data_IF_803475168231
#
_entry.id   IF_803475168231
#
_cell.length_a   1.000
_cell.length_b   1.000
_cell.length_c   1.000
_cell.angle_alpha   90.00
_cell.angle_beta   90.00
_cell.angle_gamma   90.00
#
_symmetry.space_group_name_H-M   'P 1'
#
loop_
_entity.id
_entity.type
_entity.pdbx_description
1 polymer ?
#
# COMPACT_ATOMS: atom_id res chain seq x y z
N UNK A 1 -3.76 18.29 67.63
CA UNK A 1 -5.08 18.24 66.71
C UNK A 1 -4.81 18.83 64.92
N UNK A 2 -5.30 17.97 64.47
CA UNK A 2 -3.96 18.55 62.92
C UNK A 2 -5.22 18.45 61.73
N UNK A 3 -4.87 19.54 60.97
CA UNK A 3 -5.56 19.87 60.09
C UNK A 3 -4.87 20.49 59.17
N UNK A 4 -4.10 20.00 57.77
CA UNK A 4 -4.71 20.79 55.85
C UNK A 4 -3.94 20.01 55.72
N UNK A 5 -4.31 19.52 54.48
CA UNK A 5 -4.09 19.44 53.06
C UNK A 5 -2.93 19.75 52.53
N UNK A 6 -2.54 18.67 52.14
CA UNK A 6 -1.22 18.28 51.00
C UNK A 6 -1.79 17.44 49.78
N UNK A 7 -2.79 18.61 49.12
CA UNK A 7 -3.23 18.41 47.39
C UNK A 7 -2.36 19.18 46.46
N UNK A 8 -1.75 18.70 45.96
CA UNK A 8 -1.34 19.34 44.57
C UNK A 8 -0.49 17.69 43.86
N UNK A 9 -1.53 17.42 42.99
CA UNK A 9 -1.90 17.40 40.98
C UNK A 9 -0.59 17.10 40.53
N UNK A 10 -0.73 15.87 40.25
CA UNK A 10 -0.29 14.66 39.28
C UNK A 10 -0.51 15.59 37.93
N UNK A 11 0.22 15.96 37.51
CA UNK A 11 0.42 16.69 35.75
C UNK A 11 0.59 15.71 35.04
N UNK A 12 -0.15 14.54 34.58
CA UNK A 12 -0.22 13.78 33.31
C UNK A 12 -0.13 14.55 32.05
N UNK A 13 1.22 14.51 31.83
CA UNK A 13 1.14 15.11 30.26
C UNK A 13 0.90 13.62 29.69
N UNK A 14 -0.77 13.53 28.82
CA UNK A 14 -1.37 13.05 28.57
C UNK A 14 -0.13 14.01 26.97
N UNK A 15 0.64 13.14 26.61
CA UNK A 15 1.29 13.09 25.22
C UNK A 15 0.39 12.63 24.12
N UNK A 16 -0.95 12.97 23.83
CA UNK A 16 -1.84 12.81 22.91
C UNK A 16 -0.49 12.61 21.43
N UNK A 17 0.57 11.76 21.26
CA UNK A 17 0.88 11.41 19.78
C UNK A 17 -0.44 11.39 19.00
N UNK A 18 -0.51 11.93 18.34
CA UNK A 18 -1.64 12.05 17.05
C UNK A 18 -0.66 10.70 16.20
N UNK A 19 -1.04 9.69 16.29
CA UNK A 19 -0.91 8.55 15.58
C UNK A 19 -1.78 9.32 14.46
N UNK A 20 -1.32 9.86 13.39
CA UNK A 20 -1.45 9.93 11.89
C UNK A 20 -1.35 8.60 11.57
N UNK A 21 -2.64 7.57 11.69
CA UNK A 21 -2.65 6.46 11.16
C UNK A 21 -2.38 6.67 9.51
N UNK A 22 -0.84 6.65 8.89
CA UNK A 22 -1.38 6.63 7.77
C UNK A 22 -1.73 5.85 7.02
N UNK A 23 -3.30 5.84 6.44
CA UNK A 23 -4.33 5.01 6.24
C UNK A 23 -3.47 4.49 4.90
N UNK A 24 -3.21 3.36 5.20
CA UNK A 24 -2.88 2.18 4.12
C UNK A 24 -4.20 2.04 3.19
N UNK A 25 -5.22 2.87 3.25
CA UNK A 25 -6.05 2.25 2.36
C UNK A 25 -6.09 3.51 1.31
N UNK A 26 -6.34 2.59 -0.31
CA UNK A 26 -6.21 3.56 -1.02
C UNK A 26 -7.83 4.25 -1.31
N UNK A 27 -7.91 5.27 -1.58
CA UNK A 27 -9.55 5.77 -2.36
C UNK A 27 -9.88 5.30 -3.43
N UNK A 28 -11.30 5.25 -3.76
CA UNK A 28 -11.84 4.52 -4.80
C UNK A 28 -11.58 5.19 -5.95
N UNK A 29 -10.77 6.41 -5.79
CA UNK A 29 -10.84 7.38 -7.23
C UNK A 29 -8.91 6.78 -7.75
N UNK A 30 -8.21 6.29 -6.54
CA UNK A 30 -6.90 5.98 -6.32
C UNK A 30 -6.88 4.23 -7.14
N UNK A 31 -8.09 3.34 -6.48
CA UNK A 31 -8.29 2.23 -6.69
C UNK A 31 -8.22 2.03 -8.34
N UNK A 32 -9.21 2.98 -9.05
CA UNK A 32 -9.65 2.88 -10.10
C UNK A 32 -8.47 3.20 -11.25
N UNK A 33 -7.20 4.07 -11.03
CA UNK A 33 -6.06 4.84 -11.66
C UNK A 33 -5.24 3.22 -11.18
N UNK A 34 -4.84 2.72 -10.04
CA UNK A 34 -4.06 1.63 -10.14
C UNK A 34 -4.45 0.53 -10.89
N UNK A 35 -5.61 0.20 -10.72
CA UNK A 35 -5.96 -0.94 -11.44
C UNK A 35 -5.92 -0.87 -12.91
N UNK A 36 -6.48 0.46 -13.65
CA UNK A 36 -5.88 0.81 -14.96
C UNK A 36 -4.80 0.87 -15.05
N UNK A 37 -3.72 1.45 -14.64
CA UNK A 37 -2.20 1.36 -14.82
C UNK A 37 -1.53 -0.25 -14.75
N UNK A 38 -2.06 -0.74 -13.80
CA UNK A 38 -1.84 -2.41 -13.52
C UNK A 38 -1.89 -3.17 -15.16
N UNK A 39 -3.50 -3.19 -15.11
CA UNK A 39 -3.95 -3.66 -16.41
C UNK A 39 -3.28 -3.41 -17.92
N UNK A 40 -3.03 -1.84 -18.21
CA UNK A 40 -2.22 -1.55 -19.08
C UNK A 40 -0.68 -1.64 -19.05
N UNK A 41 0.13 -2.17 -17.76
CA UNK A 41 1.39 -2.33 -17.91
C UNK A 41 0.90 -4.20 -18.04
N UNK A 42 0.44 -5.02 -18.02
CA UNK A 42 0.37 -6.42 -18.01
C UNK A 42 0.07 -6.77 -19.45
N UNK A 43 -1.00 -5.51 -20.21
CA UNK A 43 -1.56 -6.16 -21.91
C UNK A 43 -0.52 -5.67 -22.09
N UNK A 44 0.85 -4.59 -22.34
CA UNK A 44 1.90 -4.60 -22.99
C UNK A 44 3.14 -5.17 -22.81
N UNK A 45 3.11 -6.09 -21.80
CA UNK A 45 4.36 -6.85 -20.88
C UNK A 45 3.76 -8.50 -21.82
N UNK A 46 2.94 -8.34 -21.85
CA UNK A 46 2.74 -9.99 -21.50
C UNK A 46 0.86 -10.53 -22.56
N UNK A 47 0.79 -10.27 -24.12
CA UNK A 47 -0.08 -10.63 -24.90
C UNK A 47 -1.45 -11.53 -24.32
N UNK A 48 -2.62 -10.76 -23.66
CA UNK A 48 -4.09 -12.06 -23.23
C UNK A 48 -3.81 -12.13 -21.78
N UNK A 49 -2.47 -11.93 -20.90
CA UNK A 49 -2.64 -12.22 -19.83
C UNK A 49 -3.80 -10.96 -18.86
N UNK A 50 -3.56 -9.91 -19.32
CA UNK A 50 -4.42 -8.86 -18.67
C UNK A 50 -5.88 -9.13 -18.82
N UNK A 51 -6.23 -10.44 -19.75
CA UNK A 51 -7.78 -10.92 -19.91
C UNK A 51 -8.57 -11.24 -18.59
N UNK A 52 -9.28 -10.51 -18.03
CA UNK A 52 -10.07 -11.45 -16.97
C UNK A 52 -9.11 -11.41 -15.79
N UNK A 53 -8.03 -10.12 -15.18
CA UNK A 53 -7.17 -10.55 -14.20
C UNK A 53 -7.97 -9.90 -13.10
N UNK A 54 -7.92 -10.31 -11.53
CA UNK A 54 -8.56 -9.79 -10.10
C UNK A 54 -7.74 -8.77 -9.63
N UNK A 55 -7.80 -7.89 -9.36
CA UNK A 55 -6.86 -6.77 -8.67
C UNK A 55 -7.30 -6.71 -7.51
N UNK A 56 -6.77 -6.91 -5.94
CA UNK A 56 -7.25 -6.94 -4.73
C UNK A 56 -6.22 -6.74 -3.84
N UNK A 57 -6.23 -6.72 -2.71
CA UNK A 57 -5.44 -6.93 -1.40
C UNK A 57 -4.30 -5.30 -1.63
N UNK A 58 -4.99 -3.81 -2.22
CA UNK A 58 -4.26 -2.93 -2.58
C UNK A 58 -4.01 -2.25 -0.91
N UNK A 59 -2.70 -1.88 -1.23
CA UNK A 59 -2.27 -0.75 0.07
C UNK A 59 -2.09 0.48 -0.84
N UNK A 60 -1.86 1.81 -0.43
CA UNK A 60 -1.55 2.52 -0.49
C UNK A 60 -0.72 3.55 0.31
N UNK A 61 0.29 4.35 0.04
CA UNK A 61 1.15 5.32 1.45
C UNK A 61 2.15 6.07 0.53
N UNK A 62 1.76 7.16 0.72
CA UNK A 62 2.36 8.61 0.25
C UNK A 62 3.07 8.06 -1.07
N UNK A 63 2.21 7.88 -2.08
CA UNK A 63 2.15 7.91 -3.34
C UNK A 63 3.09 6.55 -4.00
N UNK A 64 2.63 5.91 -3.05
CA UNK A 64 3.12 4.20 -3.53
C UNK A 64 2.31 3.52 -3.04
N UNK A 65 1.75 2.54 -4.21
CA UNK A 65 0.99 1.47 -3.63
C UNK A 65 1.19 -0.27 -3.93
N UNK A 66 0.84 -1.25 -3.86
CA UNK A 66 1.06 -2.55 -3.71
C UNK A 66 -0.58 -3.15 -4.29
N UNK A 67 -0.49 -3.94 -4.69
CA UNK A 67 -1.62 -4.90 -5.16
C UNK A 67 -1.66 -6.07 -5.54
N UNK A 68 -2.30 -7.19 -5.25
CA UNK A 68 -2.23 -8.53 -5.20
C UNK A 68 -2.66 -8.60 -6.68
N UNK A 69 -2.44 -9.63 -7.71
CA UNK A 69 -3.18 -9.51 -9.11
C UNK A 69 -3.27 -11.34 -9.22
N UNK A 70 -4.46 -11.37 -9.68
CA UNK A 70 -4.54 -12.68 -9.83
C UNK A 70 -5.25 -12.75 -11.59
N UNK A 71 -4.52 -14.13 -12.00
CA UNK A 71 -4.67 -14.38 -13.53
C UNK A 71 -5.69 -15.29 -13.91
N UNK A 72 -6.71 -15.37 -14.52
CA UNK A 72 -7.53 -16.27 -14.83
C UNK A 72 -7.10 -17.85 -15.06
N UNK A 73 -5.81 -17.62 -16.37
CA UNK A 73 -5.50 -18.14 -16.94
C UNK A 73 -4.47 -19.29 -16.31
N UNK A 74 -4.58 -20.46 -16.23
CA UNK A 74 -3.66 -21.42 -15.32
C UNK A 74 -2.51 -21.54 -15.36
N UNK A 75 -1.57 -20.70 -16.11
CA UNK A 75 0.35 -20.78 -16.64
C UNK A 75 0.91 -19.44 -16.00
N UNK A 76 -0.25 -18.81 -15.18
CA UNK A 76 0.40 -17.96 -14.06
C UNK A 76 -0.11 -17.55 -13.18
N UNK A 77 0.88 -17.48 -12.49
CA UNK A 77 1.11 -17.74 -10.79
C UNK A 77 0.11 -16.04 -10.27
N UNK A 78 -0.50 -15.70 -9.45
CA UNK A 78 -0.30 -14.78 -8.77
C UNK A 78 0.89 -13.82 -8.48
N UNK A 79 0.51 -12.81 -8.77
CA UNK A 79 1.87 -11.58 -8.44
C UNK A 79 1.55 -10.61 -7.77
N UNK A 80 2.53 -10.30 -6.76
CA UNK A 80 2.39 -8.46 -6.27
C UNK A 80 3.05 -7.43 -7.76
N UNK A 81 1.63 -6.27 -7.71
CA UNK A 81 2.22 -5.14 -8.64
C UNK A 81 2.54 -3.75 -7.60
N UNK A 82 3.70 -3.49 -7.72
CA UNK A 82 4.34 -2.53 -7.26
C UNK A 82 4.14 -0.87 -7.95
N UNK A 83 3.50 0.11 -7.55
CA UNK A 83 3.51 1.56 -8.20
C UNK A 83 4.01 2.56 -7.17
N UNK A 84 4.36 3.43 -8.28
CA UNK A 84 4.62 5.16 -7.85
C UNK A 84 3.69 5.62 -8.26
N UNK A 85 2.79 7.02 -8.33
CA UNK A 85 2.47 7.93 -7.95
C UNK A 85 3.52 8.93 -8.49
N UNK A 86 3.78 9.58 -9.71
CA UNK A 86 4.55 10.61 -10.04
C UNK A 86 3.71 11.47 -11.09
N UNK A 87 2.99 12.15 -10.63
CA UNK A 87 2.16 13.04 -11.59
C UNK A 87 0.90 11.79 -11.91
N UNK A 88 0.91 10.55 -12.20
CA UNK A 88 0.23 9.72 -12.55
C UNK A 88 1.02 8.26 -12.20
N UNK A 89 -0.42 7.17 -11.82
CA UNK A 89 0.61 6.10 -11.41
C UNK A 89 0.77 5.36 -12.35
N UNK A 90 2.54 5.06 -12.10
CA UNK A 90 3.27 3.73 -12.79
C UNK A 90 3.50 2.45 -12.11
N UNK A 91 3.75 1.49 -12.86
CA UNK A 91 4.06 0.29 -12.28
C UNK A 91 5.59 0.21 -12.68
N UNK A 92 6.29 -0.25 -11.02
CA UNK A 92 7.36 -0.34 -10.85
C UNK A 92 7.73 -2.00 -11.11
N UNK A 93 6.78 -2.63 -11.30
CA UNK A 93 7.17 -3.99 -11.45
C UNK A 93 5.79 -5.22 -11.36
N UNK A 94 5.48 -6.35 -12.09
CA UNK A 94 4.60 -7.09 -11.26
C UNK A 94 5.43 -8.63 -11.40
N UNK A 95 5.49 -9.38 -10.71
CA UNK A 95 6.43 -10.53 -10.08
C UNK A 95 5.66 -11.23 -8.86
N UNK A 96 6.15 -12.52 -8.99
CA UNK A 96 5.55 -13.38 -8.19
C UNK A 96 7.18 -13.39 -7.37
N UNK A 97 7.71 -12.73 -7.19
CA UNK A 97 9.03 -12.11 -5.93
C UNK A 97 9.89 -11.35 -6.53
N UNK A 98 10.75 -10.81 -5.60
CA UNK A 98 11.46 -8.96 -6.08
C UNK A 98 12.91 -9.18 -5.34
N UNK A 99 13.86 -9.21 -6.00
CA UNK A 99 14.71 -8.55 -5.29
C UNK A 99 15.22 -7.96 -4.34
N UNK A 100 16.47 -8.08 -3.38
CA UNK A 100 16.19 -6.96 -2.20
C UNK A 100 16.75 -5.67 -2.69
N UNK A 101 17.48 -5.22 -3.48
CA UNK A 101 17.57 -3.77 -4.73
C UNK A 101 16.48 -2.81 -4.52
N UNK A 102 15.14 -3.88 -5.78
CA UNK A 102 14.56 -3.50 -6.11
C UNK A 102 13.42 -3.26 -4.20
N UNK A 103 12.98 -3.92 -3.53
CA UNK A 103 12.74 -3.78 -2.15
C UNK A 103 13.09 -2.58 -1.38
N UNK A 104 14.34 -2.25 -1.69
CA UNK A 104 14.86 -1.78 -0.84
C UNK A 104 14.15 -0.09 -0.80
N UNK A 105 13.74 0.21 -2.24
CA UNK A 105 13.22 1.26 -2.88
C UNK A 105 11.61 1.25 -2.56
N UNK A 106 11.23 0.46 -1.82
CA UNK A 106 9.46 0.28 -1.70
C UNK A 106 9.34 0.71 -0.58
N UNK A 107 8.36 1.34 0.18
CA UNK A 107 8.40 1.48 1.89
C UNK A 107 7.83 -0.32 2.25
N UNK A 108 8.68 -0.14 3.32
CA UNK A 108 7.88 -1.66 3.86
C UNK A 108 6.95 -1.27 4.20
N UNK A 109 6.02 -1.00 4.93
CA UNK A 109 4.51 -0.94 5.19
C UNK A 109 3.30 -1.36 4.04
N UNK A 110 3.97 -1.30 3.03
CA UNK A 110 3.28 -1.64 1.62
C UNK A 110 3.73 -2.97 1.25
N UNK A 111 5.04 -3.38 1.19
CA UNK A 111 5.78 -4.53 0.88
C UNK A 111 4.91 -6.16 1.16
N UNK A 112 4.40 -6.86 0.20
CA UNK A 112 3.59 -7.81 0.39
C UNK A 112 4.57 -9.31 0.43
#
# INVERSE_FOLDING_TARGET
MTISKSAMLALLFCSSSWALTVGTNCSEQELANIHRAIEGYIKNDSAGASKGITINSEHCLSGYASALVHYPQPQYDAQVAYLRHDHVWKVLGVATGFDGEFMSKIPAAIQQ
#
